data_IF_163198555421
#
_entry.id   IF_163198555421
#
_cell.length_a   1.000
_cell.length_b   1.000
_cell.length_c   1.000
_cell.angle_alpha   90.00
_cell.angle_beta   90.00
_cell.angle_gamma   90.00
#
_symmetry.space_group_name_H-M   'P 1'
#
loop_
_entity.id
_entity.type
_entity.pdbx_description
1 polymer ?
#
# COMPACT_ATOMS: atom_id res chain seq x y z
N UNK A 1 4.68 11.93 22.45
CA UNK A 1 5.39 10.63 21.56
C UNK A 1 4.71 9.50 21.71
N UNK A 2 4.34 8.79 20.28
CA UNK A 2 3.63 7.87 20.66
C UNK A 2 4.71 6.50 20.69
N UNK A 3 4.53 5.89 21.63
CA UNK A 3 5.38 4.33 21.48
C UNK A 3 4.96 3.23 20.98
N UNK A 4 5.80 2.74 20.25
CA UNK A 4 5.02 0.62 19.32
C UNK A 4 5.95 0.10 19.94
N UNK A 5 5.07 -0.82 20.21
CA UNK A 5 6.27 -2.50 20.04
C UNK A 5 6.35 -3.29 19.12
N UNK A 6 7.18 -3.47 18.65
CA UNK A 6 7.29 -4.04 17.25
C UNK A 6 8.07 -5.58 17.35
N UNK A 7 8.18 -6.46 16.40
CA UNK A 7 8.77 -7.56 17.22
C UNK A 7 10.08 -7.23 17.33
N UNK A 8 10.79 -6.56 17.00
CA UNK A 8 12.75 -6.05 17.56
C UNK A 8 13.15 -5.25 18.70
N UNK A 9 11.60 -4.39 19.63
CA UNK A 9 11.30 -4.00 20.41
C UNK A 9 10.89 -3.06 20.73
N UNK A 10 10.83 -1.84 21.35
CA UNK A 10 10.21 -0.63 22.08
C UNK A 10 10.28 0.71 20.85
N UNK A 11 9.80 1.27 19.85
CA UNK A 11 10.32 2.54 18.99
C UNK A 11 9.61 3.40 19.40
N UNK A 12 9.82 4.54 20.26
CA UNK A 12 8.87 6.00 20.32
C UNK A 12 8.99 6.81 18.76
N UNK A 13 7.78 7.30 18.59
CA UNK A 13 7.80 7.88 16.96
C UNK A 13 7.71 9.47 17.57
N UNK A 14 8.32 10.35 16.73
CA UNK A 14 8.24 11.60 16.90
C UNK A 14 8.29 12.15 15.72
N UNK A 15 8.96 11.70 14.84
CA UNK A 15 9.05 12.12 13.22
C UNK A 15 8.14 10.77 12.45
N UNK A 16 7.64 11.32 11.32
CA UNK A 16 6.96 9.98 10.56
C UNK A 16 6.75 10.02 9.34
N UNK A 17 7.55 9.09 7.96
CA UNK A 17 7.61 9.50 6.40
C UNK A 17 6.22 8.62 5.95
N UNK A 18 5.69 9.30 5.17
CA UNK A 18 4.65 8.76 4.09
C UNK A 18 4.82 8.89 3.24
N UNK A 19 5.20 7.34 2.20
CA UNK A 19 5.64 7.42 0.95
C UNK A 19 4.85 6.27 0.58
N UNK A 20 4.04 6.13 -0.88
CA UNK A 20 3.70 5.13 -1.34
C UNK A 20 4.21 4.71 -2.64
N UNK A 21 4.81 5.65 -3.55
CA UNK A 21 5.19 5.72 -4.62
C UNK A 21 6.76 6.83 -4.86
N UNK A 22 7.56 5.60 -5.37
CA UNK A 22 8.63 6.67 -6.09
C UNK A 22 8.39 7.69 -7.05
N UNK A 23 9.65 8.85 -7.17
CA UNK A 23 9.74 9.57 -7.60
C UNK A 23 9.08 9.17 -9.41
N UNK A 24 8.71 10.45 -10.17
CA UNK A 24 8.43 10.21 -11.20
C UNK A 24 8.29 9.23 -11.87
N UNK A 25 7.46 8.64 -11.24
CA UNK A 25 6.64 7.21 -11.71
C UNK A 25 7.86 5.93 -11.32
N UNK A 26 8.61 6.09 -10.41
CA UNK A 26 9.36 4.86 -10.84
C UNK A 26 8.84 4.13 -9.76
N UNK A 27 9.02 2.87 -9.32
CA UNK A 27 8.98 2.18 -7.96
C UNK A 27 9.95 2.64 -6.88
N UNK A 28 9.20 2.59 -5.87
CA UNK A 28 9.55 2.92 -4.37
C UNK A 28 10.85 2.84 -4.42
N UNK A 29 12.24 2.98 -3.98
CA UNK A 29 13.71 2.63 -3.94
C UNK A 29 13.46 2.14 -2.65
N UNK A 30 13.56 0.78 -2.29
CA UNK A 30 14.80 0.19 -1.04
C UNK A 30 15.23 1.17 -0.50
N UNK A 31 16.69 1.27 -1.27
CA UNK A 31 18.00 2.16 -0.59
C UNK A 31 17.38 3.24 0.22
N UNK A 32 16.59 4.27 -0.60
CA UNK A 32 15.99 5.35 0.24
C UNK A 32 14.89 5.00 1.01
N UNK A 33 14.28 4.32 0.93
CA UNK A 33 13.82 3.66 2.14
C UNK A 33 14.66 3.48 3.65
N UNK A 34 15.28 2.63 3.46
CA UNK A 34 16.35 2.08 5.01
C UNK A 34 17.09 3.32 5.27
N UNK A 35 17.62 4.59 4.39
CA UNK A 35 18.07 5.52 4.59
C UNK A 35 17.59 6.75 5.24
N UNK A 36 16.12 6.35 5.45
CA UNK A 36 15.54 7.73 5.49
C UNK A 36 15.76 7.43 7.40
N UNK A 37 15.47 8.76 7.96
CA UNK A 37 16.01 8.53 9.09
C UNK A 37 14.76 9.01 10.31
N UNK A 38 13.56 8.91 10.20
CA UNK A 38 12.22 8.83 10.85
C UNK A 38 12.18 7.69 11.87
N UNK A 39 11.53 7.90 12.18
CA UNK A 39 11.21 6.87 13.60
C UNK A 39 10.21 6.19 13.18
N UNK A 40 8.71 6.43 11.92
CA UNK A 40 7.79 5.40 11.72
C UNK A 40 7.77 5.91 9.89
N UNK A 41 7.82 5.11 9.18
CA UNK A 41 7.68 4.96 7.89
C UNK A 41 6.38 4.23 7.61
N UNK A 42 5.42 4.59 6.61
CA UNK A 42 4.51 4.40 6.03
C UNK A 42 4.43 4.36 4.46
N UNK A 43 4.29 3.13 4.04
CA UNK A 43 4.98 2.48 3.02
C UNK A 43 3.59 1.93 2.39
N UNK A 44 3.70 1.39 1.19
CA UNK A 44 3.17 0.18 0.18
C UNK A 44 3.80 -0.99 0.43
N UNK A 45 3.55 -2.22 0.66
CA UNK A 45 3.86 -3.59 1.04
C UNK A 45 4.67 -3.87 -0.51
N UNK A 46 4.66 -3.51 -1.58
CA UNK A 46 5.78 -3.60 -2.92
C UNK A 46 5.91 -2.48 -3.43
N UNK A 47 6.60 -1.93 -4.26
CA UNK A 47 7.54 -0.91 -4.62
C UNK A 47 6.65 -0.03 -6.35
N UNK A 48 5.67 -0.76 -5.87
CA UNK A 48 4.65 -0.83 -7.61
C UNK A 48 3.35 -0.48 -7.53
N UNK A 49 2.88 -0.96 -6.15
CA UNK A 49 1.46 -1.53 -6.22
C UNK A 49 0.87 -3.06 -6.40
N UNK A 50 1.65 -3.64 -6.96
CA UNK A 50 1.83 -5.02 -7.93
C UNK A 50 2.11 -6.32 -6.72
N UNK A 51 1.86 -7.82 -6.86
CA UNK A 51 3.00 -8.63 -5.66
C UNK A 51 4.39 -8.82 -6.38
N UNK A 52 4.16 -8.52 -7.75
CA UNK A 52 5.42 -8.30 -8.65
C UNK A 52 6.87 -8.18 -8.04
N UNK A 53 6.52 -7.13 -7.61
CA UNK A 53 7.64 -6.16 -6.73
C UNK A 53 7.56 -5.84 -5.49
N UNK A 54 6.95 -6.87 -4.65
CA UNK A 54 6.74 -7.00 -2.60
C UNK A 54 8.04 -6.64 -2.45
N UNK A 55 8.05 -5.99 -1.49
CA UNK A 55 9.31 -6.26 -0.50
C UNK A 55 9.27 -7.56 0.13
N UNK A 56 10.50 -7.75 0.53
CA UNK A 56 11.60 -9.22 1.11
C UNK A 56 11.24 -8.50 2.02
N UNK A 57 11.03 -9.93 2.96
CA UNK A 57 11.56 -9.78 4.59
C UNK A 57 12.62 -8.72 4.97
N UNK A 58 13.54 -9.08 3.93
CA UNK A 58 15.13 -8.23 4.10
C UNK A 58 15.15 -7.05 4.34
N UNK A 59 14.26 -6.60 3.15
CA UNK A 59 14.01 -5.01 3.04
C UNK A 59 13.24 -4.41 3.99
N UNK A 60 12.75 -4.91 4.46
CA UNK A 60 11.59 -4.35 5.59
C UNK A 60 12.55 -4.64 6.62
N UNK A 61 13.23 -5.31 7.18
CA UNK A 61 14.57 -5.39 8.70
C UNK A 61 15.14 -4.85 7.82
N UNK A 62 15.82 -3.89 6.53
CA UNK A 62 16.97 -2.97 6.47
C UNK A 62 16.11 -1.90 7.09
N UNK A 63 15.10 -1.54 6.33
CA UNK A 63 14.08 -0.58 6.52
C UNK A 63 14.12 -0.70 8.52
N UNK A 64 13.52 -1.36 8.51
CA UNK A 64 13.73 -1.31 10.57
C UNK A 64 14.49 -0.97 11.24
N UNK A 65 16.04 -1.30 10.71
CA UNK A 65 17.27 -1.17 11.43
C UNK A 65 17.52 0.42 10.73
N UNK A 66 17.30 1.20 9.97
CA UNK A 66 17.39 2.61 9.49
C UNK A 66 18.80 3.03 9.93
N UNK A 67 19.23 3.93 8.98
CA UNK A 67 19.89 4.77 8.95
C UNK A 67 20.28 6.08 10.66
N UNK A 68 18.52 6.64 10.60
CA UNK A 68 18.19 7.53 11.80
C UNK A 68 17.85 5.88 13.15
N UNK A 69 18.54 5.18 13.27
CA UNK A 69 18.02 3.95 14.46
C UNK A 69 16.45 3.37 14.09
N UNK A 70 15.96 2.24 14.70
CA UNK A 70 15.37 1.57 15.08
C UNK A 70 14.18 2.18 14.40
N UNK A 71 13.28 1.98 13.61
CA UNK A 71 12.47 2.55 12.92
C UNK A 71 10.80 1.84 12.91
N UNK A 72 10.29 2.10 13.07
CA UNK A 72 8.39 1.23 13.26
C UNK A 72 7.86 1.31 11.56
N UNK A 73 8.10 0.41 11.18
CA UNK A 73 7.42 0.33 9.17
C UNK A 73 5.96 -0.29 9.21
N UNK A 74 5.31 0.52 8.61
CA UNK A 74 3.92 0.15 8.67
C UNK A 74 3.30 -0.30 6.95
N UNK A 75 2.28 -1.15 6.73
CA UNK A 75 2.27 -0.73 5.37
C UNK A 75 0.91 -0.23 4.86
N UNK A 76 0.60 0.59 4.23
CA UNK A 76 -0.89 0.74 3.78
C UNK A 76 -1.49 -0.08 2.97
N UNK A 77 -2.61 0.09 3.20
CA UNK A 77 -3.76 -0.89 3.28
C UNK A 77 -5.33 -0.29 2.79
N UNK A 78 -5.80 0.14 1.58
CA UNK A 78 -7.19 0.51 1.27
C UNK A 78 -7.90 -0.66 1.81
N UNK A 79 -8.89 -0.11 2.52
CA UNK A 79 -10.07 -1.08 3.07
C UNK A 79 -11.19 -0.81 2.66
N UNK A 80 -11.47 0.62 2.24
CA UNK A 80 -12.69 1.24 1.22
C UNK A 80 -12.58 1.27 0.25
N UNK A 81 -11.78 0.57 -0.92
CA UNK A 81 -11.54 0.72 -2.43
C UNK A 81 -11.12 -0.62 -2.86
N UNK A 82 -11.08 -1.27 -3.88
CA UNK A 82 -10.66 -2.10 -4.80
C UNK A 82 -9.66 -0.72 -6.23
N UNK A 83 -8.96 -1.57 -5.96
CA UNK A 83 -7.93 -0.76 -6.94
C UNK A 83 -7.52 -1.98 -8.21
N UNK A 84 -7.23 -1.08 -9.67
CA UNK A 84 -7.23 -2.24 -10.70
C UNK A 84 -6.14 -2.47 -11.28
N UNK A 85 -4.67 -2.36 -10.80
CA UNK A 85 -3.49 -2.17 -10.49
C UNK A 85 -3.34 -3.22 -9.24
N UNK A 86 -4.06 -4.16 -8.21
CA UNK A 86 -3.70 -4.58 -7.71
C UNK A 86 -4.21 -6.43 -7.60
N UNK A 87 -2.92 -7.39 -7.10
CA UNK A 87 -3.07 -8.52 -7.95
C UNK A 87 -4.39 -9.17 -7.72
N UNK A 88 -5.33 -8.88 -6.81
CA UNK A 88 -6.91 -9.36 -6.34
C UNK A 88 -7.61 -8.97 -7.44
N UNK A 89 -7.52 -7.58 -8.02
CA UNK A 89 -8.44 -7.50 -9.16
C UNK A 89 -8.41 -8.70 -10.22
N UNK A 90 -10.08 -8.76 -10.48
CA UNK A 90 -10.20 -9.73 -11.80
C UNK A 90 -11.14 -8.38 -12.68
N UNK A 91 -10.02 -8.81 -13.38
CA UNK A 91 -10.13 -8.12 -15.40
C UNK A 91 -11.88 -8.61 -15.38
N UNK A 92 -12.52 -9.25 -15.18
CA UNK A 92 -14.27 -9.76 -15.57
C UNK A 92 -14.94 -8.77 -14.42
N UNK A 93 -14.42 -8.04 -13.64
CA UNK A 93 -15.28 -7.27 -12.38
C UNK A 93 -15.21 -5.65 -13.59
N UNK A 94 -15.22 -5.64 -14.74
CA UNK A 94 -15.24 -4.40 -15.42
C UNK A 94 -15.26 -4.68 -16.82
N UNK A 95 -16.02 -3.93 -17.62
CA UNK A 95 -16.25 -4.21 -19.39
C UNK A 95 -14.70 -3.92 -19.73
N UNK A 96 -13.90 -3.03 -19.43
CA UNK A 96 -12.45 -2.82 -19.76
C UNK A 96 -11.82 -3.90 -19.68
N UNK A 97 -11.77 -4.27 -18.12
CA UNK A 97 -10.69 -4.93 -17.50
C UNK A 97 -9.84 -4.00 -16.33
N UNK A 98 -10.37 -2.63 -15.96
CA UNK A 98 -9.96 -1.41 -15.78
C UNK A 98 -11.03 -0.67 -14.89
N UNK A 99 -10.26 -0.48 -13.67
CA UNK A 99 -11.38 0.38 -12.50
C UNK A 99 -12.49 1.26 -13.61
N UNK A 100 -11.57 2.26 -14.17
CA UNK A 100 -12.90 3.72 -14.88
C UNK A 100 -14.10 2.54 -16.18
N UNK A 101 -14.33 1.06 -15.98
CA UNK A 101 -14.80 0.75 -17.08
C UNK A 101 -16.30 0.59 -16.10
N UNK A 102 -17.22 0.55 -17.04
CA UNK A 102 -18.52 0.00 -16.54
C UNK A 102 -18.71 -1.77 -15.87
N UNK A 103 -19.51 -1.59 -15.07
CA UNK A 103 -19.45 -3.06 -14.16
C UNK A 103 -19.60 -3.87 -14.69
N UNK A 104 -18.64 -4.84 -14.96
CA UNK A 104 -18.65 -6.27 -16.06
C UNK A 104 -19.41 -7.48 -15.04
N UNK A 105 -20.22 -8.53 -16.26
CA UNK A 105 -20.70 -9.47 -15.93
C UNK A 105 -20.07 -10.23 -14.53
N UNK A 106 -18.96 -10.15 -14.27
CA UNK A 106 -18.59 -10.84 -12.97
C UNK A 106 -18.32 -9.75 -12.18
N UNK A 107 -18.75 -8.53 -11.86
CA UNK A 107 -18.37 -7.70 -10.69
C UNK A 107 -19.09 -8.63 -9.66
N UNK A 108 -18.61 -8.24 -8.28
CA UNK A 108 -19.01 -9.01 -6.86
C UNK A 108 -19.97 -7.40 -7.07
N UNK A 109 -20.55 -7.83 -5.87
CA UNK A 109 -22.13 -6.89 -5.55
C UNK A 109 -21.31 -5.75 -4.51
N UNK A 110 -20.76 -6.19 -3.95
CA UNK A 110 -19.40 -5.08 -3.39
C UNK A 110 -18.67 -4.40 -3.79
N UNK A 111 -18.69 -4.93 -5.27
CA UNK A 111 -17.59 -3.64 -5.85
C UNK A 111 -18.54 -2.20 -6.45
N UNK A 112 -18.45 -1.02 -5.99
CA UNK A 112 -19.06 -0.21 -5.83
C UNK A 112 -18.77 1.09 -7.37
N UNK A 113 -19.18 1.94 -7.37
CA UNK A 113 -18.69 3.03 -8.14
C UNK A 113 -17.16 3.25 -8.27
N UNK A 114 -16.77 4.20 -9.12
CA UNK A 114 -15.71 4.43 -9.72
C UNK A 114 -15.28 6.11 -8.70
N UNK A 115 -14.36 6.01 -7.97
CA UNK A 115 -13.67 7.19 -7.43
C UNK A 115 -12.90 7.68 -8.38
N UNK A 116 -13.88 9.34 -8.73
CA UNK A 116 -13.77 10.49 -9.48
C UNK A 116 -12.07 10.88 -9.21
N UNK A 117 -11.74 10.90 -7.97
CA UNK A 117 -10.45 11.58 -7.30
C UNK A 117 -9.45 10.59 -7.77
N UNK A 118 -9.87 9.54 -8.02
CA UNK A 118 -8.92 7.96 -7.90
C UNK A 118 -9.21 7.38 -9.25
N UNK A 119 -9.13 7.29 -10.29
CA UNK A 119 -9.86 6.29 -11.74
C UNK A 119 -9.76 5.26 -11.83
N UNK A 120 -8.02 4.67 -10.83
CA UNK A 120 -7.64 3.77 -10.65
C UNK A 120 -8.43 2.44 -9.52
N UNK A 121 -9.41 2.96 -8.69
CA UNK A 121 -9.94 2.61 -7.44
C UNK A 121 -11.72 2.82 -7.84
N UNK A 122 -12.28 1.72 -7.13
CA UNK A 122 -13.38 1.54 -6.94
C UNK A 122 -14.16 1.29 -5.39
N UNK A 123 -14.57 2.48 -4.82
CA UNK A 123 -15.08 2.31 -3.75
C UNK A 123 -16.06 0.92 -3.54
N UNK A 124 -15.40 0.02 -2.52
CA UNK A 124 -16.01 -1.14 -2.18
C UNK A 124 -17.10 -0.83 -0.61
N UNK A 125 -18.53 -2.03 -0.28
CA UNK A 125 -19.05 -2.37 0.27
C UNK A 125 -18.26 -3.02 1.42
N UNK A 126 -17.22 -2.64 1.93
CA UNK A 126 -16.67 -3.15 2.95
C UNK A 126 -16.87 -3.82 3.98
N UNK A 127 -18.45 -4.03 4.15
CA UNK A 127 -19.15 -4.65 4.86
C UNK A 127 -19.50 -6.14 4.66
N UNK A 128 -19.35 -6.06 3.38
CA UNK A 128 -20.14 -7.48 2.60
C UNK A 128 -19.10 -8.99 3.12
N UNK A 129 -19.22 -9.48 3.47
CA UNK A 129 -18.58 -11.03 3.76
C UNK A 129 -17.38 -11.67 2.95
N UNK A 130 -17.97 -11.06 1.43
CA UNK A 130 -16.92 -11.76 0.09
C UNK A 130 -15.60 -10.41 0.29
#
# INVERSE_FOLDING_TARGET
MATFRTSTGTVAVETWGYELQGRDGAPLDRDLLASATHDLLVIDSSRDGTNALRFSADDITRMKDGMGGRSVVVSYISIGEASDFRDYWQPGWTETGLAEGGLGARAPDWLGPLNPDWPESRKVRFWDEE
#
